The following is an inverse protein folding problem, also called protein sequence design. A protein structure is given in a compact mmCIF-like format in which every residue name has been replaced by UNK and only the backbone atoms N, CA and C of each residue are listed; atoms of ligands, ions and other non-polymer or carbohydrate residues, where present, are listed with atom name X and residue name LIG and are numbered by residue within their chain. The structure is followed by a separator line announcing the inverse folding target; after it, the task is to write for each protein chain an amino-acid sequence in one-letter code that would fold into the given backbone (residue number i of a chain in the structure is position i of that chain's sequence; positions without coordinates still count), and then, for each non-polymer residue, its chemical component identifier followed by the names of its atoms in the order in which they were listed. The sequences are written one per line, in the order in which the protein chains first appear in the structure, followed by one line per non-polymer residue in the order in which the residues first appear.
data_IF_795102275063
#
_entry.id   IF_795102275063
#
_cell.length_a   1.000
_cell.length_b   1.000
_cell.length_c   1.000
_cell.angle_alpha   90.00
_cell.angle_beta   90.00
_cell.angle_gamma   90.00
#
_symmetry.space_group_name_H-M   'P 1'
#
loop_
_entity.id
_entity.type
_entity.pdbx_description
1 polymer ?
#
# COMPACT_ATOMS: atom_id res chain seq x y z
N UNK A 1 73.44 -15.44 33.95
CA UNK A 1 73.24 -13.77 34.58
C UNK A 1 72.41 -13.16 33.58
N UNK A 2 70.98 -12.75 34.01
CA UNK A 2 70.02 -11.92 33.50
C UNK A 2 70.42 -10.82 32.39
N UNK A 3 69.74 -10.18 31.65
CA UNK A 3 68.44 -9.33 31.64
C UNK A 3 67.96 -8.98 30.21
N UNK A 4 66.88 -9.19 29.91
CA UNK A 4 65.69 -8.38 29.65
C UNK A 4 65.55 -7.65 28.65
N UNK A 5 64.45 -7.69 27.89
CA UNK A 5 63.45 -7.03 26.86
C UNK A 5 64.29 -5.58 26.30
N UNK A 6 63.43 -5.50 24.81
CA UNK A 6 63.06 -4.39 24.29
C UNK A 6 61.99 -4.78 23.31
N UNK A 7 61.29 -4.01 23.36
CA UNK A 7 59.55 -4.22 22.75
C UNK A 7 58.94 -3.57 21.13
N UNK A 8 58.10 -4.72 20.34
CA UNK A 8 57.45 -4.28 19.53
C UNK A 8 56.07 -5.38 19.03
N UNK A 9 55.74 -4.33 19.41
CA UNK A 9 53.78 -4.59 18.91
C UNK A 9 53.18 -5.85 18.01
N UNK A 10 52.50 -6.06 18.74
CA UNK A 10 51.58 -7.06 18.04
C UNK A 10 50.60 -6.97 17.40
N UNK A 11 50.31 -8.06 15.99
CA UNK A 11 49.42 -7.77 14.98
C UNK A 11 48.20 -9.03 15.81
N UNK A 12 46.98 -8.81 16.18
CA UNK A 12 46.15 -9.48 16.65
C UNK A 12 45.27 -9.91 15.60
N UNK A 13 45.24 -10.69 15.28
CA UNK A 13 43.67 -11.33 14.08
C UNK A 13 42.84 -10.56 14.99
N UNK A 14 42.14 -10.30 13.55
CA UNK A 14 40.31 -10.10 13.68
C UNK A 14 39.76 -10.52 12.25
N UNK A 15 39.41 -11.54 12.32
CA UNK A 15 38.39 -12.18 11.19
C UNK A 15 36.88 -11.39 11.10
N UNK A 16 37.20 -10.66 9.72
CA UNK A 16 36.01 -10.00 9.60
C UNK A 16 34.37 -10.26 9.65
N UNK A 17 33.79 -9.98 10.46
CA UNK A 17 32.68 -10.26 9.88
C UNK A 17 31.83 -9.40 9.09
N UNK A 18 31.43 -10.06 7.99
CA UNK A 18 30.71 -9.04 7.18
C UNK A 18 29.24 -9.36 7.67
N UNK A 19 28.92 -7.93 8.39
CA UNK A 19 27.17 -7.81 9.05
C UNK A 19 26.95 -7.66 7.57
N UNK A 20 26.17 -8.69 7.36
CA UNK A 20 25.27 -8.26 5.29
C UNK A 20 24.06 -7.26 6.39
N UNK A 21 23.80 -5.91 6.04
CA UNK A 21 22.30 -5.40 6.06
C UNK A 21 21.27 -5.79 5.30
N UNK A 22 20.84 -6.65 5.68
CA UNK A 22 19.22 -7.31 4.80
C UNK A 22 18.51 -5.84 5.24
N UNK A 23 18.32 -4.97 4.69
CA UNK A 23 17.33 -3.66 4.84
C UNK A 23 16.06 -4.55 4.53
N UNK A 24 14.79 -4.76 5.44
CA UNK A 24 13.72 -5.53 4.92
C UNK A 24 13.27 -4.42 4.02
N UNK A 25 13.29 -4.85 2.92
CA UNK A 25 11.93 -4.72 1.78
C UNK A 25 10.48 -4.60 2.35
N UNK A 26 10.57 -2.74 2.92
CA UNK A 26 8.93 -2.34 3.23
C UNK A 26 8.12 -2.85 2.28
N UNK A 27 7.51 -3.37 2.38
CA UNK A 27 6.31 -3.97 0.91
C UNK A 27 5.50 -2.83 1.28
N UNK A 28 6.02 -1.86 -0.17
CA UNK A 28 4.97 -0.51 0.34
C UNK A 28 3.51 -1.29 -0.49
N UNK A 29 2.22 -1.02 0.34
CA UNK A 29 1.28 -1.33 -0.15
C UNK A 29 0.43 -0.97 -1.38
N UNK A 30 0.72 -2.05 -2.22
CA UNK A 30 -0.27 -1.34 -3.60
C UNK A 30 -1.17 -1.61 -3.63
N UNK A 31 -2.17 -0.70 -4.54
CA UNK A 31 -3.45 -1.06 -4.78
C UNK A 31 -4.07 -2.27 -5.43
N UNK A 32 -5.39 -2.30 -5.43
CA UNK A 32 -6.19 -3.61 -6.11
C UNK A 32 -6.21 -3.42 -7.78
N UNK A 33 -5.20 -2.37 -8.53
CA UNK A 33 -5.45 -2.38 -9.71
C UNK A 33 -3.93 -2.17 -10.20
N UNK A 34 -3.50 -2.24 -10.95
CA UNK A 34 -2.41 -2.36 -11.81
C UNK A 34 -1.65 -0.51 -11.65
N UNK A 35 -1.17 0.05 -11.49
CA UNK A 35 -0.42 1.26 -11.31
C UNK A 35 0.23 2.21 -12.37
N UNK A 36 0.53 0.67 -12.98
CA UNK A 36 1.15 1.16 -14.78
C UNK A 36 -0.48 1.51 -15.64
N UNK A 37 -1.32 1.08 -15.27
CA UNK A 37 -2.38 1.48 -16.26
C UNK A 37 -3.33 2.57 -15.65
N UNK A 38 -2.62 3.58 -14.33
CA UNK A 38 -3.51 4.66 -13.94
C UNK A 38 -3.58 5.47 -14.89
N UNK A 39 -4.95 5.94 -15.24
CA UNK A 39 -4.75 7.28 -16.12
C UNK A 39 -5.78 8.49 -15.31
N UNK A 40 -6.31 7.96 -14.07
CA UNK A 40 -6.52 9.28 -13.59
C UNK A 40 -5.40 10.00 -12.23
N UNK A 41 -5.35 11.32 -12.35
CA UNK A 41 -4.80 11.89 -10.92
C UNK A 41 -4.97 11.28 -9.37
N UNK A 42 -6.42 10.61 -9.12
CA UNK A 42 -6.64 10.35 -7.92
C UNK A 42 -6.17 8.61 -8.29
N UNK A 43 -5.67 7.91 -9.32
CA UNK A 43 -5.24 6.72 -9.32
C UNK A 43 -3.60 6.54 -9.31
N UNK A 44 -2.57 7.69 -9.76
CA UNK A 44 -1.74 7.83 -9.70
C UNK A 44 -1.61 8.40 -7.87
N UNK A 45 -2.15 8.96 -7.19
CA UNK A 45 -1.85 8.99 -6.28
C UNK A 45 -1.69 7.76 -5.26
N UNK A 46 -2.99 7.48 -5.49
CA UNK A 46 -3.23 5.80 -4.57
C UNK A 46 -1.89 5.19 -4.84
N UNK A 47 -1.42 4.72 -6.34
CA UNK A 47 -0.50 4.10 -6.00
C UNK A 47 0.86 4.71 -5.62
N UNK A 48 1.05 5.87 -4.83
CA UNK A 48 2.10 6.62 -4.41
C UNK A 48 2.13 6.69 -2.64
N UNK A 49 0.80 6.36 -2.34
CA UNK A 49 0.07 6.83 -0.88
C UNK A 49 -0.31 5.41 -0.11
N UNK A 50 0.46 5.01 0.59
CA UNK A 50 0.54 4.01 1.38
C UNK A 50 -1.22 3.62 1.99
N UNK A 51 -1.84 4.75 2.52
CA UNK A 51 -2.74 4.71 3.52
C UNK A 51 -3.79 4.24 2.34
N UNK A 52 -3.84 5.63 1.12
CA UNK A 52 -4.47 5.11 0.34
C UNK A 52 -4.36 3.67 -0.82
N UNK A 53 -3.66 3.12 -1.04
CA UNK A 53 -3.37 1.98 -1.25
C UNK A 53 -4.29 0.91 -0.39
N UNK A 54 -3.92 0.84 0.85
CA UNK A 54 -4.58 0.26 1.60
C UNK A 54 -5.84 0.06 1.93
N UNK A 55 -6.15 1.09 1.49
CA UNK A 55 -7.85 1.62 1.69
C UNK A 55 -8.58 1.29 0.13
N UNK A 56 -7.91 1.06 -0.67
CA UNK A 56 -8.53 0.44 -1.66
C UNK A 56 -7.96 -1.08 -2.36
N UNK A 57 -7.22 -1.44 -1.42
CA UNK A 57 -7.43 -3.53 -1.19
C UNK A 57 -8.27 -3.98 -0.50
N UNK A 58 -8.57 -2.99 0.59
CA UNK A 58 -9.63 -3.31 1.93
C UNK A 58 -11.24 -3.08 1.37
N UNK A 59 -11.26 -2.10 0.47
CA UNK A 59 -12.75 -2.14 -0.38
C UNK A 59 -12.83 -3.12 -1.38
N UNK A 60 -12.05 -3.58 -2.33
CA UNK A 60 -11.71 -4.54 -3.47
C UNK A 60 -12.18 -5.60 -2.80
N UNK A 61 -11.23 -5.79 -1.78
CA UNK A 61 -11.83 -7.36 -0.57
C UNK A 61 -13.26 -7.42 0.02
N UNK A 62 -13.65 -6.31 0.31
CA UNK A 62 -15.23 -6.11 0.82
C UNK A 62 -16.09 -6.34 -0.63
N UNK A 63 -15.94 -5.46 -1.69
CA UNK A 63 -16.28 -6.01 -2.95
C UNK A 63 -16.56 -6.97 -3.29
N UNK A 64 -15.51 -8.02 -3.78
CA UNK A 64 -15.56 -9.26 -3.50
C UNK A 64 -16.23 -9.93 -3.08
N UNK A 65 -16.26 -10.21 -2.15
CA UNK A 65 -17.30 -10.62 -1.06
C UNK A 65 -18.72 -10.47 -1.42
N UNK A 66 -18.96 -9.05 -1.20
CA UNK A 66 -20.46 -9.00 -1.59
C UNK A 66 -20.91 -9.63 -2.95
N UNK A 67 -19.64 -9.40 -3.61
CA UNK A 67 -20.28 -10.17 -4.87
C UNK A 67 -20.17 -11.67 -5.09
N UNK A 68 -20.10 -12.28 -4.41
CA UNK A 68 -20.19 -13.69 -4.34
C UNK A 68 -21.38 -13.97 -3.51
N UNK A 69 -21.70 -12.96 -2.06
CA UNK A 69 -23.02 -13.38 -1.47
C UNK A 69 -24.32 -12.64 -2.05
N UNK A 70 -24.02 -11.68 -2.89
CA UNK A 70 -25.65 -11.12 -3.90
C UNK A 70 -25.98 -12.14 -4.95
N UNK A 71 -27.23 -12.09 -4.94
CA UNK A 71 -28.16 -12.81 -5.89
C UNK A 71 -27.42 -12.18 -7.29
N UNK A 72 -27.79 -13.53 -8.46
CA UNK A 72 -26.96 -13.66 -9.47
C UNK A 72 -28.03 -11.85 -10.48
N UNK A 73 -29.42 -12.08 -10.32
CA UNK A 73 -30.07 -11.05 -10.32
C UNK A 73 -29.89 -9.20 -9.72
N UNK A 74 -29.23 -9.12 -9.16
CA UNK A 74 -28.65 -8.03 -8.13
C UNK A 74 -27.32 -7.82 -8.35
N UNK A 75 -26.59 -8.65 -8.96
CA UNK A 75 -24.91 -8.22 -8.92
C UNK A 75 -24.85 -7.22 -9.99
N UNK A 76 -25.47 -6.87 -11.20
CA UNK A 76 -25.48 -6.39 -12.58
C UNK A 76 -25.65 -4.64 -11.95
N UNK A 77 -26.50 -4.37 -10.70
CA UNK A 77 -26.94 -3.43 -10.49
C UNK A 77 -25.29 -3.04 -8.97
N UNK A 78 -24.90 -4.06 -8.27
CA UNK A 78 -23.56 -4.09 -7.52
C UNK A 78 -22.43 -3.13 -8.15
N UNK A 79 -22.40 -4.42 -9.55
CA UNK A 79 -21.41 -3.67 -10.20
C UNK A 79 -21.48 -2.34 -11.15
N UNK A 80 -22.26 -1.23 -11.08
CA UNK A 80 -22.76 -0.40 -11.82
C UNK A 80 -22.30 0.70 -10.78
N UNK A 81 -23.18 0.37 -9.59
CA UNK A 81 -22.59 1.38 -8.54
C UNK A 81 -21.69 1.30 -8.10
N UNK A 82 -20.45 0.01 -8.20
CA UNK A 82 -19.29 0.18 -8.10
C UNK A 82 -18.42 1.07 -9.00
N UNK A 83 -18.70 1.07 -10.19
CA UNK A 83 -18.26 1.78 -11.58
C UNK A 83 -18.26 3.44 -10.94
N UNK A 84 -19.99 3.62 -11.00
CA UNK A 84 -20.23 4.71 -10.44
C UNK A 84 -19.29 5.18 -9.41
N UNK A 85 -19.07 4.89 -8.18
CA UNK A 85 -17.96 5.22 -7.16
C UNK A 85 -16.88 5.74 -7.68
N UNK A 86 -16.33 4.39 -8.30
CA UNK A 86 -15.07 4.98 -8.95
C UNK A 86 -14.70 5.96 -9.78
N UNK A 87 -15.88 6.64 -10.78
CA UNK A 87 -16.04 7.82 -11.21
C UNK A 87 -16.24 9.13 -10.46
N UNK A 88 -16.66 8.79 -9.04
CA UNK A 88 -16.71 9.90 -8.07
C UNK A 88 -15.45 10.07 -7.40
N UNK A 89 -15.01 8.82 -7.05
CA UNK A 89 -13.54 9.16 -6.49
C UNK A 89 -12.59 9.78 -7.46
N UNK A 90 -13.02 9.50 -8.66
CA UNK A 90 -11.68 9.95 -9.31
C UNK A 90 -11.71 11.53 -9.94
N UNK A 91 -12.77 12.25 -9.72
CA UNK A 91 -13.54 13.31 -9.50
C UNK A 91 -12.77 14.07 -8.55
N UNK A 92 -12.03 13.50 -7.61
CA UNK A 92 -11.02 14.35 -6.37
C UNK A 92 -10.34 15.18 -7.03
N UNK A 93 -9.57 15.04 -8.04
CA UNK A 93 -8.73 16.33 -8.75
C UNK A 93 -9.58 17.44 -8.50
N UNK A 94 -10.72 17.86 -8.64
CA UNK A 94 -11.47 19.27 -8.23
C UNK A 94 -11.48 19.64 -6.84
N UNK A 95 -10.91 18.94 -6.00
CA UNK A 95 -10.36 19.56 -4.66
C UNK A 95 -9.22 19.97 -4.15
N UNK A 96 -9.00 20.62 -3.37
CA UNK A 96 -8.06 21.32 -3.28
C UNK A 96 -7.19 20.73 -2.54
N UNK A 97 -7.53 19.75 -1.74
CA UNK A 97 -7.09 18.48 -0.93
C UNK A 97 -7.61 17.44 -1.43
N UNK A 98 -6.96 16.64 -2.46
CA UNK A 98 -7.06 15.82 -3.06
C UNK A 98 -6.93 14.45 -2.44
N UNK A 99 -5.66 14.42 -1.67
CA UNK A 99 -5.57 12.94 -0.53
C UNK A 99 -6.76 13.16 0.36
N UNK A 100 -7.37 14.26 0.88
CA UNK A 100 -8.05 13.77 1.69
C UNK A 100 -9.28 13.40 1.16
N UNK A 101 -9.77 14.34 -0.38
CA UNK A 101 -10.85 13.55 -0.67
C UNK A 101 -10.91 12.13 -0.94
N UNK A 102 -10.12 11.61 -1.57
CA UNK A 102 -10.00 10.54 -2.13
C UNK A 102 -10.14 10.04 -0.91
N UNK A 103 -9.36 9.76 -0.04
CA UNK A 103 -9.66 9.01 1.73
C UNK A 103 -11.10 8.66 2.48
N UNK A 104 -11.58 10.49 2.09
CA UNK A 104 -13.14 10.04 2.55
C UNK A 104 -13.97 9.39 1.55
N UNK A 105 -13.54 9.20 0.44
CA UNK A 105 -14.51 8.28 -0.39
C UNK A 105 -14.39 7.13 -0.32
N UNK A 106 -13.21 6.91 -0.18
CA UNK A 106 -13.11 5.25 0.31
C UNK A 106 -13.15 4.87 1.51
N UNK A 107 -13.37 5.67 2.76
CA UNK A 107 -14.12 5.92 4.17
C UNK A 107 -15.71 5.61 3.51
N UNK A 108 -16.14 6.26 3.32
CA UNK A 108 -17.56 6.10 2.84
C UNK A 108 -18.43 4.92 2.43
N UNK A 109 -17.20 4.83 0.58
CA UNK A 109 -17.49 3.54 0.35
C UNK A 109 -17.60 2.26 1.25
N UNK A 110 -16.34 2.24 1.97
CA UNK A 110 -16.53 1.10 2.97
C UNK A 110 -17.37 1.14 3.75
N UNK A 111 -17.82 1.81 4.42
CA UNK A 111 -18.96 1.85 5.11
C UNK A 111 -19.96 1.82 5.01
N UNK A 112 -20.25 2.11 3.68
CA UNK A 112 -21.59 1.77 3.12
C UNK A 112 -21.81 0.34 2.41
N UNK A 113 -20.59 -0.17 2.21
CA UNK A 113 -20.83 -1.71 1.75
C UNK A 113 -20.78 -2.81 2.81
N UNK A 114 -20.14 -1.93 4.05
CA UNK A 114 -20.24 -2.99 5.25
C UNK A 114 -21.40 -2.76 6.13
N UNK A 115 -22.30 -2.00 5.43
CA UNK A 115 -23.94 -1.72 5.92
C UNK A 115 -24.90 -2.19 5.23
N UNK A 116 -24.41 -3.54 3.89
CA UNK A 116 -25.55 -3.53 2.99
C UNK A 116 -25.78 -5.23 3.46
#
# INVERSE_FOLDING_TARGET
MNFMTKTTLALLATSGLAAALISPLANAAHPSFDCAKATHEAEQLICKDAELAELDQRLAELYATLMKHTPASQQGALKTEQRGWVKGRNDCWKSDDQRGCIKAEYRSRIKELKDR
#
